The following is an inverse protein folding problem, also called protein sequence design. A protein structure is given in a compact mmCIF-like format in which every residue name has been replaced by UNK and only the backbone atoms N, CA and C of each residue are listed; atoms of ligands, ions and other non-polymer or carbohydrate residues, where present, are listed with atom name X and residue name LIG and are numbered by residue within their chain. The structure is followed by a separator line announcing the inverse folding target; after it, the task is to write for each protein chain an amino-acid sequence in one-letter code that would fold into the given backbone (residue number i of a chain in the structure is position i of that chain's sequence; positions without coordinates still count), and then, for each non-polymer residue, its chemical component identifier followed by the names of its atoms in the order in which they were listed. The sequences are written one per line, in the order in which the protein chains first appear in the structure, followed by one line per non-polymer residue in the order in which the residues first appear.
data_IF_328132474814
#
_entry.id   IF_328132474814
#
_cell.length_a   1.000
_cell.length_b   1.000
_cell.length_c   1.000
_cell.angle_alpha   90.00
_cell.angle_beta   90.00
_cell.angle_gamma   90.00
#
_symmetry.space_group_name_H-M   'P 1'
#
loop_
_entity.id
_entity.type
_entity.pdbx_description
1 polymer ?
#
# COMPACT_ATOMS: atom_id res chain seq x y z
N UNK A 1 42.61 29.52 39.44
CA UNK A 1 41.35 29.53 38.68
C UNK A 1 41.43 28.52 38.37
N UNK A 2 39.91 27.44 38.70
CA UNK A 2 40.10 25.81 38.35
C UNK A 2 40.09 25.78 36.85
N UNK A 3 40.87 24.83 36.21
CA UNK A 3 40.55 25.07 34.47
C UNK A 3 39.98 23.51 34.28
N UNK A 4 39.23 23.41 33.58
CA UNK A 4 38.91 22.31 32.73
C UNK A 4 40.11 21.05 32.25
N UNK A 5 39.86 19.76 32.82
CA UNK A 5 40.66 18.53 32.40
C UNK A 5 41.02 18.51 31.22
N UNK A 6 41.33 18.07 30.13
CA UNK A 6 41.63 16.97 29.13
C UNK A 6 40.58 16.57 29.02
N UNK A 7 39.93 15.58 29.75
CA UNK A 7 38.90 14.44 29.94
C UNK A 7 37.61 15.09 29.73
N UNK A 8 37.57 16.63 30.01
CA UNK A 8 36.27 17.03 30.28
C UNK A 8 36.43 17.67 29.03
N UNK A 9 37.13 18.48 28.18
CA UNK A 9 37.15 18.88 27.27
C UNK A 9 37.08 18.08 25.86
N UNK A 10 36.81 16.81 26.10
CA UNK A 10 37.00 15.79 25.42
C UNK A 10 35.84 15.54 25.34
N UNK A 11 34.64 15.05 26.41
CA UNK A 11 33.69 14.96 26.70
C UNK A 11 32.86 15.97 26.34
N UNK A 12 32.84 17.28 26.47
CA UNK A 12 32.55 18.44 25.64
C UNK A 12 32.41 18.19 24.25
N UNK A 13 33.37 18.21 23.44
CA UNK A 13 33.81 17.95 21.83
C UNK A 13 32.70 16.69 21.29
N UNK A 14 32.54 15.40 21.83
CA UNK A 14 31.78 14.34 22.00
C UNK A 14 30.68 14.66 22.26
N UNK A 15 30.17 15.78 22.80
CA UNK A 15 28.89 15.97 23.07
C UNK A 15 28.34 15.25 24.34
N UNK A 16 29.13 14.42 25.03
CA UNK A 16 28.33 13.24 26.05
C UNK A 16 28.06 14.29 27.43
N UNK A 17 28.14 15.29 27.82
CA UNK A 17 27.73 16.34 28.52
C UNK A 17 26.18 16.36 28.90
N UNK A 18 25.58 15.99 29.90
CA UNK A 18 24.40 17.08 30.38
C UNK A 18 24.13 18.65 30.37
N UNK A 19 23.12 19.00 29.57
CA UNK A 19 22.78 20.18 29.13
C UNK A 19 22.90 21.24 30.20
N UNK A 20 22.87 21.03 32.03
CA UNK A 20 23.40 21.97 32.69
C UNK A 20 24.93 21.89 32.81
N UNK A 21 25.39 20.75 32.80
CA UNK A 21 26.97 20.76 32.78
C UNK A 21 27.36 21.33 31.48
N UNK A 22 27.36 21.44 30.11
CA UNK A 22 27.10 22.03 29.02
C UNK A 22 27.09 23.68 28.67
N UNK A 23 26.75 24.30 29.68
CA UNK A 23 26.19 25.55 29.92
C UNK A 23 27.12 26.18 30.81
N UNK A 24 27.93 25.38 31.91
CA UNK A 24 28.58 26.11 32.56
C UNK A 24 29.85 25.85 32.09
N UNK A 25 30.37 24.90 31.58
CA UNK A 25 31.76 24.91 30.47
C UNK A 25 31.41 25.84 29.34
N UNK A 26 30.36 26.05 28.65
CA UNK A 26 30.29 26.83 27.72
C UNK A 26 30.43 28.63 28.36
N UNK A 27 30.14 29.20 29.75
CA UNK A 27 30.47 30.10 30.45
C UNK A 27 32.08 30.16 30.83
N UNK A 28 32.70 29.00 30.61
CA UNK A 28 33.85 28.87 31.56
C UNK A 28 34.55 29.03 30.35
N UNK A 29 34.36 28.77 29.20
CA UNK A 29 35.35 28.81 27.63
C UNK A 29 35.23 30.29 27.22
N UNK A 30 34.00 31.42 27.91
CA UNK A 30 33.75 32.86 27.12
C UNK A 30 34.76 33.22 28.19
N UNK A 31 35.42 33.04 29.23
CA UNK A 31 36.01 33.48 30.02
C UNK A 31 37.38 33.27 30.43
N UNK A 32 37.87 31.91 30.47
CA UNK A 32 39.35 31.54 30.27
C UNK A 32 39.78 30.90 28.92
N UNK A 33 40.80 32.17 28.39
CA UNK A 33 41.40 32.40 27.62
C UNK A 33 42.09 30.76 27.02
N UNK A 34 43.30 30.59 28.25
CA UNK A 34 44.02 28.92 27.90
C UNK A 34 43.11 27.98 28.09
N UNK A 35 41.96 27.84 28.86
CA UNK A 35 40.59 26.20 28.22
C UNK A 35 40.06 26.77 27.00
N UNK A 36 39.99 27.93 26.17
CA UNK A 36 39.53 27.92 24.70
C UNK A 36 40.64 28.03 24.17
N UNK A 37 41.47 28.25 24.14
CA UNK A 37 42.92 28.09 23.26
C UNK A 37 43.30 26.64 23.25
N UNK A 38 43.19 25.42 24.14
CA UNK A 38 43.59 24.06 24.45
C UNK A 38 42.03 23.48 23.49
N UNK A 39 40.80 24.00 23.90
CA UNK A 39 39.96 23.48 23.13
C UNK A 39 40.24 23.45 21.79
N UNK A 40 40.49 24.48 21.26
CA UNK A 40 40.83 25.48 18.97
C UNK A 40 42.20 24.14 19.00
N UNK A 41 42.71 23.72 19.49
CA UNK A 41 43.74 22.71 19.20
C UNK A 41 43.34 21.46 19.02
N UNK A 42 42.60 20.91 20.42
CA UNK A 42 41.83 19.80 20.46
C UNK A 42 41.20 19.65 19.01
N UNK A 43 40.33 20.78 18.99
CA UNK A 43 38.90 20.37 17.20
C UNK A 43 39.90 20.59 16.18
N UNK A 44 41.34 21.23 16.19
CA UNK A 44 42.54 21.15 14.99
C UNK A 44 42.59 19.87 14.87
N UNK A 45 43.07 18.95 15.60
CA UNK A 45 43.39 17.51 15.40
C UNK A 45 42.29 17.03 15.10
N UNK A 46 40.88 17.21 15.42
CA UNK A 46 40.27 15.96 15.44
C UNK A 46 39.55 16.49 13.43
N UNK A 47 39.28 17.66 13.32
CA UNK A 47 39.33 18.14 12.06
C UNK A 47 40.72 17.46 10.84
N UNK A 48 41.88 17.99 11.49
CA UNK A 48 42.80 17.02 10.63
C UNK A 48 42.64 15.79 10.53
N UNK A 49 42.17 14.60 11.49
CA UNK A 49 41.76 13.07 11.28
C UNK A 49 40.97 13.32 10.40
N UNK A 50 39.63 14.07 10.61
CA UNK A 50 38.29 13.89 9.85
C UNK A 50 38.61 14.20 7.98
N UNK A 51 39.68 14.89 7.40
CA UNK A 51 39.72 15.08 6.24
C UNK A 51 41.09 13.82 6.19
N UNK A 52 41.54 12.76 6.71
CA UNK A 52 41.84 11.44 6.25
C UNK A 52 41.35 11.03 5.54
N UNK A 53 41.60 10.35 4.22
CA UNK A 53 40.97 9.51 3.14
C UNK A 53 40.18 8.58 4.33
N UNK A 54 39.10 8.07 3.53
CA UNK A 54 38.58 6.83 4.21
C UNK A 54 39.22 5.45 3.74
N UNK A 55 39.55 4.90 5.14
CA UNK A 55 40.51 3.84 4.33
C UNK A 55 39.31 2.53 3.93
N UNK A 56 39.50 1.85 3.05
CA UNK A 56 38.92 0.98 2.06
C UNK A 56 39.45 -0.01 2.75
N UNK A 57 37.85 -1.02 3.56
CA UNK A 57 37.93 -2.39 3.87
C UNK A 57 38.29 -3.14 2.42
N UNK A 58 39.42 -4.12 2.99
CA UNK A 58 39.71 -4.79 2.39
C UNK A 58 38.95 -6.08 1.87
N UNK A 59 37.95 -6.33 2.64
CA UNK A 59 37.41 -7.60 2.35
C UNK A 59 35.56 -6.91 2.47
N UNK A 60 34.59 -7.15 1.92
CA UNK A 60 33.09 -6.73 1.97
C UNK A 60 32.53 -7.49 3.58
N UNK A 61 32.23 -7.03 4.51
CA UNK A 61 31.68 -7.29 5.66
C UNK A 61 30.00 -7.14 5.41
N UNK A 62 29.53 -6.45 4.55
CA UNK A 62 28.04 -6.04 4.31
C UNK A 62 27.58 -6.88 4.47
N UNK A 63 27.76 -8.81 3.59
CA UNK A 63 26.97 -9.97 3.57
C UNK A 63 27.22 -10.03 5.62
N UNK A 64 27.85 -10.42 5.90
CA UNK A 64 28.51 -10.75 7.33
C UNK A 64 27.72 -9.63 8.21
N UNK A 65 27.59 -9.02 7.89
CA UNK A 65 26.30 -8.04 8.84
C UNK A 65 24.98 -8.11 8.71
N UNK A 66 24.38 -8.31 7.58
CA UNK A 66 23.43 -8.61 7.27
C UNK A 66 22.75 -9.86 8.10
N UNK A 67 23.52 -11.02 7.87
CA UNK A 67 23.10 -12.12 8.04
C UNK A 67 22.78 -12.60 9.24
N UNK A 68 23.52 -11.27 10.46
CA UNK A 68 23.37 -11.01 12.06
C UNK A 68 22.42 -10.48 12.25
N UNK A 69 21.69 -8.78 11.42
CA UNK A 69 21.08 -8.66 11.94
C UNK A 69 19.45 -9.12 11.92
N UNK A 70 18.80 -9.10 12.79
CA UNK A 70 17.12 -9.74 13.22
C UNK A 70 16.95 -9.56 12.19
N UNK A 71 16.48 -10.50 11.12
CA UNK A 71 15.25 -10.60 10.19
C UNK A 71 14.17 -9.99 10.38
N UNK A 72 13.47 -9.00 10.08
CA UNK A 72 12.58 -7.94 10.41
C UNK A 72 11.57 -9.11 9.67
N UNK A 73 10.37 -10.28 10.02
CA UNK A 73 9.98 -11.08 9.68
C UNK A 73 8.49 -9.86 9.46
N UNK A 74 7.99 -10.64 7.84
CA UNK A 74 6.95 -9.63 7.42
C UNK A 74 5.83 -10.59 8.09
N UNK A 75 5.06 -9.79 8.83
CA UNK A 75 3.55 -10.16 9.34
C UNK A 75 2.39 -10.17 8.46
N UNK A 76 3.02 -11.07 7.33
CA UNK A 76 2.03 -11.25 6.50
C UNK A 76 0.86 -11.89 6.92
N UNK A 77 0.29 -12.74 7.88
CA UNK A 77 -0.74 -13.40 8.30
C UNK A 77 -0.89 -12.77 9.98
N UNK A 78 -1.30 -11.20 9.68
CA UNK A 78 -2.38 -11.31 10.95
C UNK A 78 -3.68 -11.83 10.97
N UNK A 79 -4.08 -12.28 12.02
CA UNK A 79 -5.46 -12.92 11.58
C UNK A 79 -6.72 -11.98 11.73
N UNK A 80 -6.20 -10.50 11.30
CA UNK A 80 -6.97 -9.61 11.22
C UNK A 80 -7.40 -9.48 9.19
N UNK A 81 -6.18 -10.19 8.71
CA UNK A 81 -6.30 -10.04 7.49
C UNK A 81 -7.31 -11.01 7.01
N UNK A 82 -7.18 -12.53 7.66
CA UNK A 82 -8.55 -13.24 7.66
C UNK A 82 -9.85 -13.23 8.33
N UNK A 83 -9.62 -12.16 9.32
CA UNK A 83 -11.41 -11.85 9.41
C UNK A 83 -11.94 -10.59 8.57
N UNK A 84 -10.97 -10.04 7.95
CA UNK A 84 -11.53 -8.82 6.78
C UNK A 84 -11.68 -10.18 5.29
N UNK A 85 -11.41 -10.62 5.16
CA UNK A 85 -11.29 -11.82 3.93
C UNK A 85 -12.88 -12.03 4.35
N UNK A 86 -13.02 -13.21 5.60
CA UNK A 86 -14.15 -13.62 6.04
C UNK A 86 -15.61 -12.58 5.75
N UNK A 87 -15.06 -11.60 6.62
CA UNK A 87 -16.45 -10.70 6.55
C UNK A 87 -16.85 -10.10 5.11
N UNK A 88 -15.68 -9.86 3.99
CA UNK A 88 -16.04 -9.56 2.69
C UNK A 88 -16.61 -10.71 2.27
N UNK A 89 -16.54 -12.13 2.08
CA UNK A 89 -17.11 -13.17 1.73
C UNK A 89 -18.33 -13.21 2.30
N UNK A 90 -18.52 -13.19 3.39
CA UNK A 90 -19.69 -12.95 4.40
C UNK A 90 -21.06 -11.94 3.61
N UNK A 91 -20.31 -10.97 3.12
CA UNK A 91 -21.05 -9.83 2.83
C UNK A 91 -21.99 -10.35 1.16
N UNK A 92 -20.61 -10.54 0.64
CA UNK A 92 -20.57 -11.09 -0.54
C UNK A 92 -21.90 -12.42 -1.21
N UNK A 93 -21.62 -13.40 -0.23
CA UNK A 93 -22.28 -14.60 0.07
C UNK A 93 -24.17 -13.61 0.28
N UNK A 94 -24.43 -12.94 1.27
CA UNK A 94 -25.36 -11.96 1.98
C UNK A 94 -26.28 -11.38 0.30
N UNK A 95 -25.32 -10.60 -0.71
CA UNK A 95 -25.93 -10.14 -1.48
C UNK A 95 -26.27 -11.28 -2.31
N UNK A 96 -25.29 -11.89 -2.80
CA UNK A 96 -26.07 -12.81 -3.69
C UNK A 96 -27.34 -13.34 -3.82
N UNK A 97 -27.53 -13.88 -2.58
CA UNK A 97 -28.89 -14.47 -2.15
C UNK A 97 -29.72 -12.97 -2.28
N UNK A 98 -29.47 -11.89 -1.69
CA UNK A 98 -30.66 -11.00 -1.74
C UNK A 98 -30.82 -10.95 -3.40
N UNK A 99 -29.90 -10.79 -4.58
CA UNK A 99 -30.09 -10.70 -5.73
C UNK A 99 -30.45 -11.49 -6.80
N UNK A 100 -31.02 -13.11 -5.81
CA UNK A 100 -31.78 -14.15 -6.18
C UNK A 100 -33.21 -14.27 -6.32
N UNK A 101 -33.26 -12.44 -5.18
CA UNK A 101 -34.60 -12.91 -5.01
C UNK A 101 -35.41 -11.81 -5.46
N UNK A 102 -34.57 -11.02 -6.26
CA UNK A 102 -35.07 -9.73 -6.92
C UNK A 102 -34.79 -9.83 -8.28
N UNK A 103 -34.05 -10.44 -8.81
CA UNK A 103 -34.25 -11.32 -10.15
C UNK A 103 -35.27 -11.81 -10.53
N UNK A 104 -36.22 -12.07 -11.36
CA UNK A 104 -37.16 -12.58 -11.92
C UNK A 104 -36.96 -13.62 -12.91
N UNK A 105 -37.63 -14.62 -12.38
CA UNK A 105 -36.95 -15.71 -13.19
C UNK A 105 -36.67 -15.42 -14.65
N UNK A 106 -35.87 -15.08 -15.29
CA UNK A 106 -35.00 -15.45 -16.46
C UNK A 106 -36.25 -16.64 -17.63
N UNK A 107 -36.90 -16.06 -18.30
CA UNK A 107 -38.23 -16.81 -18.39
C UNK A 107 -37.23 -17.59 -19.57
N UNK A 108 -36.47 -19.25 -19.87
CA UNK A 108 -35.98 -20.41 -19.99
C UNK A 108 -35.63 -19.74 -21.41
N UNK A 109 -34.35 -19.17 -21.57
CA UNK A 109 -33.70 -18.89 -23.15
C UNK A 109 -34.12 -19.96 -24.08
N UNK A 110 -35.46 -19.95 -24.08
CA UNK A 110 -35.93 -21.19 -25.08
C UNK A 110 -35.29 -20.90 -26.29
N UNK A 111 -34.18 -21.79 -26.89
CA UNK A 111 -33.50 -21.87 -28.45
C UNK A 111 -34.15 -21.89 -29.05
N UNK A 112 -35.40 -23.00 -28.89
CA UNK A 112 -36.81 -23.08 -30.07
C UNK A 112 -37.07 -21.57 -30.80
N UNK A 113 -37.05 -20.52 -30.34
CA UNK A 113 -36.83 -19.24 -31.36
C UNK A 113 -35.87 -18.59 -32.05
N UNK A 114 -34.66 -19.06 -31.85
CA UNK A 114 -33.65 -19.09 -32.81
C UNK A 114 -34.02 -19.84 -33.80
N UNK A 115 -34.21 -19.51 -34.91
CA UNK A 115 -34.37 -20.41 -36.23
C UNK A 115 -33.42 -20.25 -36.99
N UNK A 116 -32.13 -20.51 -36.51
CA UNK A 116 -31.04 -20.96 -37.49
C UNK A 116 -31.33 -21.47 -38.29
N UNK A 117 -31.31 -20.65 -40.05
CA UNK A 117 -31.60 -21.18 -40.72
C UNK A 117 -30.67 -22.84 -40.87
N UNK A 118 -31.02 -23.80 -41.32
CA UNK A 118 -29.90 -24.77 -41.35
C UNK A 118 -29.58 -24.61 -42.56
N UNK A 119 -28.01 -24.14 -42.94
CA UNK A 119 -27.12 -24.45 -44.03
C UNK A 119 -26.97 -25.59 -44.28
N UNK A 120 -27.65 -26.47 -44.79
CA UNK A 120 -27.15 -27.77 -45.32
C UNK A 120 -25.77 -27.47 -46.23
N UNK A 121 -24.98 -27.64 -45.51
CA UNK A 121 -23.76 -28.06 -45.91
C UNK A 121 -23.93 -29.27 -46.95
N UNK A 122 -24.08 -28.90 -48.34
CA UNK A 122 -23.87 -29.64 -49.37
C UNK A 122 -22.17 -29.30 -49.65
N UNK A 123 -21.27 -29.84 -48.93
CA UNK A 123 -20.24 -29.76 -49.91
C UNK A 123 -19.86 -30.30 -50.95
N UNK A 124 -19.99 -29.44 -51.89
CA UNK A 124 -19.41 -30.07 -52.98
C UNK A 124 -20.92 -28.87 -54.43
N UNK A 125 -19.80 -27.85 -54.86
CA UNK A 125 -20.64 -26.78 -55.37
C UNK A 125 -21.06 -25.26 -54.85
N UNK A 126 -19.62 -24.80 -54.39
CA UNK A 126 -19.93 -23.21 -54.40
C UNK A 126 -20.46 -22.25 -55.02
N UNK A 127 -21.57 -22.01 -55.63
CA UNK A 127 -22.05 -21.21 -56.01
C UNK A 127 -22.14 -19.95 -55.24
N UNK A 128 -21.65 -18.81 -55.58
CA UNK A 128 -21.52 -17.41 -54.52
C UNK A 128 -23.54 -16.77 -54.75
N UNK A 129 -24.04 -16.96 -53.30
CA UNK A 129 -25.38 -16.10 -54.02
C UNK A 129 -25.27 -14.92 -54.50
N UNK A 130 -26.39 -14.71 -55.47
CA UNK A 130 -26.95 -13.66 -56.32
C UNK A 130 -26.58 -12.34 -55.16
N UNK A 131 -25.88 -11.21 -55.40
CA UNK A 131 -25.55 -9.86 -53.97
C UNK A 131 -27.19 -9.72 -54.16
N UNK A 132 -28.41 -9.47 -54.80
CA UNK A 132 -29.74 -9.46 -54.29
C UNK A 132 -30.60 -10.51 -53.40
N UNK A 133 -30.07 -11.30 -53.26
CA UNK A 133 -30.41 -12.55 -52.35
C UNK A 133 -29.88 -12.17 -50.79
N UNK A 134 -29.07 -11.61 -50.87
CA UNK A 134 -28.25 -10.82 -49.13
C UNK A 134 -29.13 -9.66 -48.71
N UNK A 135 -29.82 -9.30 -49.68
CA UNK A 135 -30.20 -7.69 -49.06
C UNK A 135 -31.50 -8.32 -48.70
N UNK A 136 -32.23 -8.80 -48.98
CA UNK A 136 -33.58 -9.53 -48.80
C UNK A 136 -33.57 -9.86 -47.36
N UNK A 137 -32.63 -10.34 -46.62
CA UNK A 137 -31.89 -10.95 -45.29
C UNK A 137 -32.11 -10.24 -44.28
N UNK A 138 -31.60 -9.26 -45.01
CA UNK A 138 -31.29 -7.57 -43.94
C UNK A 138 -32.85 -7.09 -43.81
N UNK A 139 -33.74 -7.50 -44.41
CA UNK A 139 -34.77 -6.51 -44.49
C UNK A 139 -35.77 -6.88 -43.32
N UNK A 140 -35.67 -8.03 -42.86
CA UNK A 140 -36.16 -8.52 -41.69
C UNK A 140 -35.94 -7.60 -40.60
N UNK A 141 -37.51 -7.16 -39.95
CA UNK A 141 -37.02 -6.16 -39.13
C UNK A 141 -36.53 -6.94 -37.58
N UNK A 142 -35.50 -6.45 -37.25
CA UNK A 142 -34.18 -6.92 -36.51
C UNK A 142 -35.58 -6.24 -34.76
N UNK A 143 -36.29 -6.67 -34.28
CA UNK A 143 -36.98 -6.21 -33.26
C UNK A 143 -36.06 -6.36 -32.04
N UNK A 144 -34.69 -5.24 -31.69
CA UNK A 144 -34.48 -5.20 -30.69
C UNK A 144 -35.42 -5.19 -29.20
N UNK A 145 -35.50 -6.22 -28.36
CA UNK A 145 -36.30 -6.25 -27.29
C UNK A 145 -35.62 -4.89 -26.48
N UNK A 146 -37.18 -4.18 -26.20
CA UNK A 146 -36.53 -2.82 -25.29
C UNK A 146 -36.34 -3.69 -23.90
N UNK A 147 -35.04 -3.95 -23.12
CA UNK A 147 -34.97 -3.97 -22.38
C UNK A 147 -35.12 -2.47 -21.38
N UNK A 148 -36.67 -2.49 -20.24
CA UNK A 148 -37.17 -1.94 -19.48
C UNK A 148 -35.83 -1.78 -18.73
N UNK A 149 -35.26 -0.43 -18.39
CA UNK A 149 -34.02 -0.65 -17.35
C UNK A 149 -35.22 -0.35 -16.06
N UNK A 150 -35.02 -1.94 -15.47
CA UNK A 150 -35.57 -2.04 -14.06
C UNK A 150 -34.62 -1.05 -12.99
N UNK A 151 -35.47 0.10 -12.55
CA UNK A 151 -35.63 1.40 -11.86
C UNK A 151 -34.96 0.29 -10.67
N UNK A 152 -33.66 0.00 -10.16
CA UNK A 152 -33.10 -0.79 -8.54
C UNK A 152 -33.24 0.44 -7.64
N UNK A 153 -34.72 -0.11 -7.16
CA UNK A 153 -34.96 0.82 -5.81
C UNK A 153 -34.41 0.32 -4.52
N UNK A 154 -32.70 0.82 -4.38
CA UNK A 154 -32.25 0.81 -3.25
C UNK A 154 -33.30 1.48 -2.54
N UNK A 155 -33.20 1.06 -1.55
CA UNK A 155 -34.10 2.06 -0.27
C UNK A 155 -32.67 3.00 0.37
N UNK A 156 -32.72 4.41 0.44
CA UNK A 156 -31.79 5.25 0.49
C UNK A 156 -31.15 4.53 2.36
N UNK A 157 -32.29 3.97 2.92
CA UNK A 157 -31.74 2.79 3.66
C UNK A 157 -30.19 2.03 3.42
N UNK A 158 -30.38 0.97 2.39
CA UNK A 158 -29.61 -0.09 2.63
C UNK A 158 -28.36 0.52 1.43
N UNK A 159 -28.50 1.71 0.99
CA UNK A 159 -27.04 2.76 0.03
C UNK A 159 -26.52 3.15 1.36
N UNK A 160 -27.12 4.04 2.53
CA UNK A 160 -26.31 4.13 3.66
C UNK A 160 -25.78 3.07 4.43
N UNK A 161 -26.35 1.90 4.61
CA UNK A 161 -25.82 0.89 5.20
C UNK A 161 -24.28 0.51 4.44
N UNK A 162 -24.37 0.01 3.28
CA UNK A 162 -23.33 0.01 2.62
C UNK A 162 -22.23 0.61 2.70
N UNK A 163 -22.39 1.72 2.50
CA UNK A 163 -21.62 2.87 2.44
C UNK A 163 -20.97 3.00 4.19
N UNK A 164 -21.45 3.13 4.78
CA UNK A 164 -21.05 3.14 6.41
C UNK A 164 -20.36 1.50 6.95
N UNK A 165 -20.86 0.65 6.02
CA UNK A 165 -20.20 -1.02 6.67
C UNK A 165 -18.50 -0.64 5.77
N UNK A 166 -18.75 -0.26 4.42
CA UNK A 166 -17.47 0.00 3.96
C UNK A 166 -16.64 0.73 4.59
N UNK A 167 -16.45 2.04 5.01
CA UNK A 167 -16.32 3.21 5.49
C UNK A 167 -15.48 2.79 6.95
N UNK A 168 -16.53 2.14 7.88
CA UNK A 168 -16.24 1.61 9.08
C UNK A 168 -14.66 0.23 8.83
N UNK A 169 -15.07 -0.70 7.68
CA UNK A 169 -14.02 -1.60 7.12
C UNK A 169 -12.66 -0.88 6.61
N UNK A 170 -12.76 0.37 6.02
CA UNK A 170 -11.48 1.17 5.33
C UNK A 170 -10.73 1.96 7.01
N UNK A 171 -11.40 2.55 8.14
CA UNK A 171 -11.35 3.02 9.03
C UNK A 171 -10.51 2.46 10.05
N UNK A 172 -10.84 1.34 10.37
CA UNK A 172 -10.36 0.08 11.21
C UNK A 172 -9.32 -0.43 10.33
N UNK A 173 -9.10 -0.94 9.56
CA UNK A 173 -7.92 -1.03 8.33
C UNK A 173 -6.79 -0.44 8.80
N UNK A 174 -7.07 0.84 8.35
CA UNK A 174 -6.22 1.98 8.37
C UNK A 174 -5.62 2.71 9.61
N UNK A 175 -6.45 2.80 10.66
CA UNK A 175 -5.97 3.15 12.27
C UNK A 175 -5.59 2.36 12.73
N UNK A 176 -5.14 0.24 12.20
CA UNK A 176 -4.43 -0.17 12.95
C UNK A 176 -3.44 -0.59 12.61
N UNK A 177 -3.16 -0.07 10.83
CA UNK A 177 -2.14 -0.14 10.44
C UNK A 177 -0.92 1.37 10.52
N UNK A 178 -1.51 1.96 11.32
CA UNK A 178 -0.64 3.21 11.81
C UNK A 178 -0.16 3.22 13.24
N UNK A 179 -1.14 1.96 13.95
CA UNK A 179 -0.66 1.69 15.15
C UNK A 179 0.38 1.14 15.43
N UNK A 180 0.52 -0.08 14.51
CA UNK A 180 1.48 -1.07 14.57
C UNK A 180 3.09 -0.31 13.78
N UNK A 181 2.73 0.69 13.70
CA UNK A 181 3.91 1.96 12.97
C UNK A 181 4.29 2.64 14.15
N UNK A 182 3.54 2.91 15.28
CA UNK A 182 4.36 3.81 16.84
C UNK A 182 4.96 2.96 17.26
N UNK A 183 4.68 1.53 17.74
CA UNK A 183 5.02 0.46 18.22
C UNK A 183 6.24 0.32 18.19
N UNK A 184 7.12 0.14 16.85
CA UNK A 184 8.45 -0.15 16.20
C UNK A 184 9.36 1.08 16.57
N UNK A 185 8.89 2.67 16.82
CA UNK A 185 9.58 3.76 16.95
C UNK A 185 10.01 4.46 18.80
N UNK A 186 9.11 3.30 19.31
CA UNK A 186 9.76 3.45 20.46
C UNK A 186 10.55 2.17 21.32
#
# INVERSE_FOLDING_TARGET
MDHLTDSQLNEYLDDMLDETTRRKFDSHLQTCEDCAARLDELRFIFTSLAELPEARLTHDLSANVLSRLPQKQPRILTPFFAAQAGAALGVLFWLSTQVARFIPPVPAFKFSQFQIPTFQLEILHFQFPDPYSLFTFLHHPFSIPTFQPSTFNLSSFNIAFIAISVFLLWLVGNLFLLRNRREVQK
#
